data_IF_281905036497
#
_entry.id   IF_281905036497
#
_cell.length_a   1.000
_cell.length_b   1.000
_cell.length_c   1.000
_cell.angle_alpha   90.00
_cell.angle_beta   90.00
_cell.angle_gamma   90.00
#
_symmetry.space_group_name_H-M   'P 1'
#
loop_
_entity.id
_entity.type
_entity.pdbx_description
1 polymer ?
#
# COMPACT_ATOMS: atom_id res chain seq x y z
N UNK A 1 1.15 -16.29 14.06
CA UNK A 1 0.72 -17.33 15.04
C UNK A 1 -0.20 -18.74 14.60
N UNK A 2 0.50 -19.51 14.80
CA UNK A 2 -0.55 -21.33 14.44
C UNK A 2 -1.88 -20.22 14.60
N UNK A 3 -3.09 -21.15 14.31
CA UNK A 3 -4.24 -21.34 14.40
C UNK A 3 -4.39 -22.23 14.98
N UNK A 4 -5.29 -22.24 16.08
CA UNK A 4 -5.85 -23.59 16.95
C UNK A 4 -6.77 -23.87 17.39
N UNK A 5 -7.54 -24.84 16.81
CA UNK A 5 -9.28 -25.20 17.63
C UNK A 5 -9.55 -25.56 18.82
N UNK A 6 -10.28 -24.60 19.11
CA UNK A 6 -10.49 -24.39 21.00
C UNK A 6 -12.40 -24.73 20.53
N UNK A 7 -12.73 -25.76 21.36
CA UNK A 7 -14.10 -25.31 21.71
C UNK A 7 -14.40 -24.50 22.82
N UNK A 8 -15.75 -23.95 22.24
CA UNK A 8 -16.03 -22.64 23.40
C UNK A 8 -17.51 -23.22 23.30
N UNK A 9 -18.32 -23.01 24.91
CA UNK A 9 -19.47 -23.18 24.89
C UNK A 9 -20.22 -21.51 25.08
N UNK A 10 -21.36 -21.01 24.23
CA UNK A 10 -21.80 -19.69 23.75
C UNK A 10 -23.30 -20.01 24.13
N UNK A 11 -24.00 -18.73 24.25
CA UNK A 11 -25.33 -19.24 24.02
C UNK A 11 -25.95 -18.81 22.35
N UNK A 12 -26.78 -19.35 22.19
CA UNK A 12 -27.64 -19.27 21.00
C UNK A 12 -27.58 -17.72 20.66
N UNK A 13 -28.28 -17.32 21.55
CA UNK A 13 -28.43 -15.68 20.93
C UNK A 13 -27.28 -14.91 20.82
N UNK A 14 -25.98 -14.67 21.79
CA UNK A 14 -24.60 -14.18 21.27
C UNK A 14 -24.16 -14.70 19.94
N UNK A 15 -24.38 -16.24 19.89
CA UNK A 15 -23.64 -16.78 18.49
C UNK A 15 -24.67 -16.18 17.14
N UNK A 16 -25.49 -16.00 17.24
CA UNK A 16 -26.72 -15.14 16.43
C UNK A 16 -26.25 -13.62 16.35
N UNK A 17 -26.18 -13.06 17.33
CA UNK A 17 -25.16 -11.58 17.24
C UNK A 17 -24.16 -11.64 16.57
N UNK A 18 -23.07 -12.07 16.85
CA UNK A 18 -22.05 -12.48 16.77
C UNK A 18 -22.13 -12.89 15.65
N UNK A 19 -22.54 -13.60 14.54
CA UNK A 19 -22.59 -14.22 13.17
C UNK A 19 -23.13 -12.46 12.69
N UNK A 20 -24.21 -11.94 13.17
CA UNK A 20 -24.46 -11.23 12.54
C UNK A 20 -23.23 -9.94 11.97
N UNK A 21 -22.73 -9.65 13.40
CA UNK A 21 -21.52 -8.58 13.26
C UNK A 21 -20.10 -8.80 12.77
N UNK A 22 -20.10 -10.16 12.46
CA UNK A 22 -19.02 -10.58 11.37
C UNK A 22 -19.29 -10.67 9.80
N UNK A 23 -20.90 -10.54 9.47
CA UNK A 23 -21.08 -10.53 8.12
C UNK A 23 -21.62 -8.89 7.71
N UNK A 24 -21.79 -8.33 8.51
CA UNK A 24 -21.38 -7.01 8.70
C UNK A 24 -19.86 -6.16 8.39
N UNK A 25 -18.82 -6.46 8.77
CA UNK A 25 -17.58 -6.09 8.78
C UNK A 25 -17.19 -7.26 7.76
N UNK A 26 -17.98 -8.41 6.79
CA UNK A 26 -16.91 -9.02 6.25
C UNK A 26 -15.71 -10.49 6.98
N UNK A 27 -15.66 -10.60 7.91
CA UNK A 27 -15.24 -11.67 8.88
C UNK A 27 -16.29 -13.13 9.24
N UNK A 28 -14.89 -13.92 9.68
CA UNK A 28 -16.05 -15.16 10.04
C UNK A 28 -15.79 -15.22 11.50
N UNK A 29 -16.77 -15.61 11.76
CA UNK A 29 -17.11 -15.65 13.22
C UNK A 29 -15.74 -16.29 13.92
N UNK A 30 -15.14 -17.08 13.63
CA UNK A 30 -13.47 -17.13 14.46
C UNK A 30 -13.23 -15.38 14.61
N UNK A 31 -12.79 -14.77 13.10
CA UNK A 31 -11.88 -13.76 12.70
C UNK A 31 -12.84 -12.40 13.98
N UNK A 32 -13.98 -12.22 14.02
CA UNK A 32 -14.95 -11.57 14.96
C UNK A 32 -14.81 -11.86 16.37
N UNK A 33 -14.31 -13.71 16.52
CA UNK A 33 -14.35 -13.47 18.12
C UNK A 33 -12.76 -13.28 18.32
N UNK A 34 -11.97 -13.44 17.85
CA UNK A 34 -10.34 -13.37 17.94
C UNK A 34 -10.20 -11.70 18.22
N UNK A 35 -10.84 -10.84 16.94
CA UNK A 35 -11.21 -9.29 17.01
C UNK A 35 -11.74 -8.90 19.05
N UNK A 36 -13.06 -9.42 19.36
CA UNK A 36 -12.99 -9.32 20.47
C UNK A 36 -12.25 -9.65 21.57
N UNK A 37 -11.63 -10.65 21.54
CA UNK A 37 -10.87 -11.26 22.50
C UNK A 37 -9.55 -10.71 22.35
N UNK A 38 -8.92 -10.12 21.23
CA UNK A 38 -7.61 -8.80 21.08
C UNK A 38 -8.22 -8.28 21.88
N UNK A 39 -9.08 -7.18 21.38
CA UNK A 39 -9.78 -6.36 22.17
C UNK A 39 -9.48 -5.80 23.91
N UNK A 40 -10.58 -6.84 24.19
CA UNK A 40 -10.78 -7.03 25.65
C UNK A 40 -9.45 -7.53 26.43
N UNK A 41 -8.79 -8.29 25.72
CA UNK A 41 -7.16 -8.63 26.67
C UNK A 41 -6.20 -7.65 25.92
N UNK A 42 -6.42 -6.29 25.44
CA UNK A 42 -5.44 -5.95 25.03
C UNK A 42 -4.70 -6.72 24.07
N UNK A 43 -4.46 -7.49 23.70
CA UNK A 43 -3.46 -8.32 22.43
C UNK A 43 -3.92 -7.76 21.10
N UNK A 44 -2.39 -7.46 20.89
CA UNK A 44 -2.91 -6.95 19.26
C UNK A 44 -2.44 -8.01 18.25
N UNK A 45 -3.39 -7.64 17.76
CA UNK A 45 -3.89 -8.93 16.45
C UNK A 45 -3.13 -8.56 15.09
N UNK A 46 -2.80 -9.47 14.72
CA UNK A 46 -1.85 -8.89 13.24
C UNK A 46 -3.13 -8.25 12.36
N UNK A 47 -4.50 -8.75 12.52
CA UNK A 47 -5.86 -7.50 11.57
C UNK A 47 -5.36 -6.45 12.40
N UNK A 48 -5.45 -5.87 13.33
CA UNK A 48 -5.60 -4.86 14.33
C UNK A 48 -3.73 -4.29 13.71
N UNK A 49 -2.91 -4.65 13.63
CA UNK A 49 -2.07 -3.85 12.90
C UNK A 49 -2.26 -3.73 11.14
N UNK A 50 -2.75 -4.42 10.85
CA UNK A 50 -2.61 -4.29 9.40
C UNK A 50 -3.70 -2.89 8.79
N UNK A 51 -5.01 -3.12 10.15
CA UNK A 51 -5.84 -1.42 9.70
C UNK A 51 -5.17 -0.79 10.37
N UNK A 52 -4.34 -0.53 11.28
CA UNK A 52 -3.84 0.47 11.96
C UNK A 52 -2.93 1.28 11.19
N UNK A 53 -2.23 0.33 10.44
CA UNK A 53 -1.25 0.44 9.38
C UNK A 53 -1.87 1.49 7.99
N UNK A 54 -3.00 0.33 7.43
CA UNK A 54 -4.01 1.43 6.45
C UNK A 54 -4.41 3.07 6.96
N UNK A 55 -4.98 2.89 8.46
CA UNK A 55 -5.61 4.02 8.78
C UNK A 55 -4.25 4.96 8.67
N UNK A 56 -3.24 4.72 9.15
CA UNK A 56 -2.19 5.90 9.11
C UNK A 56 -1.85 6.62 7.74
N UNK A 57 -1.79 5.41 6.50
CA UNK A 57 -1.56 5.74 5.11
C UNK A 57 -2.76 6.70 4.59
N UNK A 58 -4.00 6.35 4.95
CA UNK A 58 -5.31 6.92 5.09
C UNK A 58 -5.02 8.45 6.14
N UNK A 59 -4.75 8.80 7.10
CA UNK A 59 -4.38 9.83 7.37
C UNK A 59 -3.64 11.16 7.26
N UNK A 60 -2.37 10.42 6.35
CA UNK A 60 -1.58 11.04 5.71
C UNK A 60 -1.59 11.40 4.24
N UNK A 61 -2.35 10.54 3.24
CA UNK A 61 -2.33 10.56 2.14
C UNK A 61 -4.15 10.87 1.80
N UNK A 62 -5.04 10.93 2.52
CA UNK A 62 -6.23 10.71 2.18
C UNK A 62 -7.31 12.39 2.13
N UNK A 63 -6.19 13.23 2.77
CA UNK A 63 -7.22 14.49 2.51
C UNK A 63 -5.87 15.72 1.37
N UNK A 64 -5.27 14.97 0.84
CA UNK A 64 -4.18 16.01 -0.20
C UNK A 64 -5.17 16.23 -1.14
N UNK A 65 -4.29 17.65 -1.94
CA UNK A 65 -5.47 17.59 -2.97
C UNK A 65 -5.03 16.50 -4.71
N UNK A 66 -3.54 16.13 -4.18
CA UNK A 66 -3.00 15.20 -5.52
C UNK A 66 -3.51 13.71 -5.28
N UNK A 67 -3.83 13.35 -3.81
CA UNK A 67 -3.78 12.03 -3.76
C UNK A 67 -4.93 12.01 -3.36
N UNK A 68 -6.26 11.43 -3.82
CA UNK A 68 -7.47 11.13 -3.52
C UNK A 68 -7.78 9.77 -2.87
N UNK A 69 -8.47 9.92 -1.96
CA UNK A 69 -9.07 8.25 -1.08
C UNK A 69 -10.34 7.47 -2.32
N UNK A 70 -10.20 6.43 -2.73
CA UNK A 70 -10.84 6.15 -3.75
C UNK A 70 -12.02 4.99 -3.17
N UNK A 71 -10.93 4.12 -2.09
CA UNK A 71 -11.81 3.27 -1.49
C UNK A 71 -11.30 3.06 0.18
N UNK A 72 -11.89 2.96 1.10
CA UNK A 72 -11.39 3.37 2.47
C UNK A 72 -10.64 1.70 2.97
N UNK A 73 -9.83 2.25 4.30
CA UNK A 73 -9.35 1.40 4.50
C UNK A 73 -10.44 -0.40 4.81
N UNK A 74 -10.55 -1.66 3.93
CA UNK A 74 -11.10 -2.78 4.53
C UNK A 74 -10.29 -3.95 4.50
N UNK A 75 -10.75 -4.44 5.72
CA UNK A 75 -10.33 -6.35 4.50
C UNK A 75 -8.70 -5.86 4.56
N UNK A 76 -7.47 -5.53 4.89
CA UNK A 76 -6.47 -5.57 4.27
C UNK A 76 -6.11 -4.77 3.29
N UNK A 77 -6.84 -3.98 3.11
CA UNK A 77 -6.44 -3.26 1.38
C UNK A 77 -7.20 -1.62 1.56
N UNK A 78 -6.69 -1.27 0.89
CA UNK A 78 -7.29 0.18 0.53
C UNK A 78 -6.75 0.67 -1.10
N UNK A 79 -7.55 2.05 -1.34
CA UNK A 79 -7.27 2.81 -2.43
C UNK A 79 -7.17 3.78 -2.70
N UNK A 80 -6.32 4.46 -3.61
CA UNK A 80 -6.03 5.79 -3.86
C UNK A 80 -6.08 5.94 -5.31
N UNK A 81 -6.38 7.54 -5.50
CA UNK A 81 -6.20 7.82 -7.07
C UNK A 81 -5.53 9.24 -7.24
N UNK A 82 -5.02 9.41 -8.11
CA UNK A 82 -4.15 10.49 -9.02
C UNK A 82 -4.27 10.93 -10.41
N UNK A 83 -4.40 12.17 -10.56
CA UNK A 83 -4.25 12.74 -12.15
C UNK A 83 -3.23 12.48 -12.54
N UNK A 84 -2.98 12.51 -13.78
CA UNK A 84 -1.51 12.70 -14.38
C UNK A 84 -1.77 13.98 -15.42
N UNK A 85 -0.96 15.14 -15.26
CA UNK A 85 -0.16 15.91 -16.82
C UNK A 85 -0.19 15.50 -17.65
N UNK A 86 -1.43 14.86 -18.47
CA UNK A 86 -1.27 14.55 -20.13
C UNK A 86 -2.59 14.95 -21.01
N UNK A 87 -2.12 14.65 -21.97
CA UNK A 87 -3.82 15.42 -22.98
C UNK A 87 -5.10 14.93 -22.45
N UNK A 88 -5.64 14.12 -21.85
CA UNK A 88 -6.84 13.96 -21.05
C UNK A 88 -7.04 13.73 -20.13
N UNK A 89 -5.54 14.02 -19.25
CA UNK A 89 -5.58 13.98 -17.77
C UNK A 89 -6.06 12.42 -16.88
N UNK A 90 -5.51 11.35 -17.62
CA UNK A 90 -5.47 9.92 -17.29
C UNK A 90 -5.56 9.80 -15.69
N UNK A 91 -5.75 9.09 -15.19
CA UNK A 91 -5.72 9.00 -13.60
C UNK A 91 -5.02 7.74 -13.32
N UNK A 92 -4.29 7.60 -12.29
CA UNK A 92 -3.44 6.40 -11.65
C UNK A 92 -4.24 6.30 -10.63
N UNK A 93 -4.47 4.71 -10.15
CA UNK A 93 -5.16 3.76 -9.46
C UNK A 93 -4.08 2.95 -8.97
N UNK A 94 -4.18 4.04 -7.35
CA UNK A 94 -3.20 3.20 -6.25
C UNK A 94 -3.80 1.94 -5.33
N UNK A 95 -3.62 0.50 -5.34
CA UNK A 95 -4.06 -0.18 -4.61
C UNK A 95 -3.00 -0.68 -3.91
N UNK A 96 -3.52 -0.70 -2.65
CA UNK A 96 -2.21 -0.92 -1.24
C UNK A 96 -2.99 -1.99 -0.89
N UNK A 97 -2.16 -3.73 -0.62
CA UNK A 97 -2.83 -4.58 -0.02
C UNK A 97 -1.83 -5.00 1.04
N UNK A 98 -2.18 -5.40 2.18
CA UNK A 98 -1.44 -5.76 3.26
C UNK A 98 -1.76 -7.19 3.58
N UNK A 99 -0.80 -8.22 3.96
CA UNK A 99 -1.14 -9.66 3.91
C UNK A 99 -0.03 -9.91 5.08
N UNK A 100 -0.22 -11.13 5.81
CA UNK A 100 0.81 -11.52 7.09
C UNK A 100 1.60 -12.59 6.24
N UNK A 101 2.87 -12.10 6.52
CA UNK A 101 3.67 -12.84 6.30
C UNK A 101 4.64 -13.58 7.42
N UNK A 102 5.84 -14.48 7.71
CA UNK A 102 5.86 -15.54 8.56
C UNK A 102 6.42 -14.14 9.86
N UNK A 103 7.35 -13.73 8.81
CA UNK A 103 8.04 -12.80 9.81
C UNK A 103 7.93 -11.25 10.10
N UNK A 104 6.30 -11.16 9.84
CA UNK A 104 5.87 -9.72 9.69
C UNK A 104 4.58 -9.34 9.07
N UNK A 105 3.75 -8.06 9.47
CA UNK A 105 3.10 -7.77 8.00
C UNK A 105 3.87 -7.40 6.72
N UNK A 106 3.53 -8.07 5.99
CA UNK A 106 3.61 -7.51 4.36
C UNK A 106 2.54 -6.77 3.23
N UNK A 107 3.23 -6.15 2.53
CA UNK A 107 1.99 -6.21 1.05
C UNK A 107 2.82 -5.54 -0.03
N UNK A 108 1.91 -5.11 -0.69
CA UNK A 108 2.15 -4.29 -2.11
C UNK A 108 2.00 -2.95 -2.48
N UNK A 109 2.43 -2.00 -3.58
CA UNK A 109 1.63 -1.31 -4.01
C UNK A 109 1.29 -1.99 -5.35
N UNK A 110 0.14 -1.36 -5.67
CA UNK A 110 -0.41 -1.78 -7.33
C UNK A 110 -0.47 -0.47 -7.94
N UNK A 111 -0.02 -0.04 -8.83
CA UNK A 111 0.02 1.91 -9.17
C UNK A 111 -0.61 1.02 -10.58
N UNK A 112 -1.88 1.63 -11.04
CA UNK A 112 -2.18 1.06 -12.71
C UNK A 112 -2.85 2.32 -13.11
N UNK A 113 -2.45 2.35 -14.73
CA UNK A 113 -3.11 3.73 -15.62
C UNK A 113 -4.43 2.59 -16.22
N UNK A 114 -5.57 3.59 -16.20
CA UNK A 114 -6.67 3.03 -17.03
C UNK A 114 -6.51 3.97 -18.21
N UNK A 115 -5.96 3.27 -19.62
CA UNK A 115 -5.95 3.67 -20.55
C UNK A 115 -5.71 2.92 -21.71
N UNK A 116 -6.03 3.16 -22.88
CA UNK A 116 -6.00 2.57 -24.07
C UNK A 116 -5.30 3.03 -25.34
N UNK A 117 -4.37 4.70 -25.11
CA UNK A 117 -3.51 4.85 -25.46
C UNK A 117 -1.90 3.95 -25.28
N UNK A 118 -1.99 3.56 -26.63
CA UNK A 118 0.08 2.78 -26.64
C UNK A 118 0.80 3.87 -26.07
N UNK A 119 0.64 5.37 -26.55
CA UNK A 119 1.58 6.10 -26.36
C UNK A 119 1.81 6.50 -25.05
N UNK A 120 0.76 6.39 -24.34
CA UNK A 120 0.54 6.33 -22.77
C UNK A 120 0.95 5.34 -21.99
N UNK A 121 1.02 4.21 -22.40
CA UNK A 121 1.13 2.89 -21.97
C UNK A 121 2.48 2.78 -21.89
N UNK A 122 3.77 3.30 -23.36
CA UNK A 122 5.35 3.20 -23.68
C UNK A 122 5.64 4.20 -22.62
N UNK A 123 4.68 5.64 -22.71
CA UNK A 123 5.16 6.14 -21.65
C UNK A 123 5.78 5.63 -20.33
N UNK A 124 4.59 5.10 -19.59
CA UNK A 124 4.28 4.73 -18.09
C UNK A 124 5.50 3.41 -17.71
N UNK A 125 5.58 2.89 -19.12
CA UNK A 125 6.42 1.27 -19.35
C UNK A 125 7.91 1.75 -18.92
N UNK A 126 8.27 3.05 -19.33
CA UNK A 126 9.55 3.66 -19.28
C UNK A 126 9.97 4.19 -18.02
N UNK A 127 8.66 5.05 -17.35
CA UNK A 127 8.99 5.19 -16.16
C UNK A 127 8.95 4.52 -15.05
N UNK A 128 8.01 3.02 -15.31
CA UNK A 128 8.09 2.09 -14.20
C UNK A 128 9.49 1.18 -14.47
N UNK A 129 10.30 1.00 -15.58
CA UNK A 129 11.32 0.59 -15.96
C UNK A 129 12.92 1.25 -15.62
N UNK A 130 12.66 2.73 -15.23
CA UNK A 130 13.53 4.34 -14.53
C UNK A 130 13.32 3.92 -12.96
N UNK A 131 11.97 3.84 -12.74
CA UNK A 131 12.14 3.36 -10.67
C UNK A 131 12.09 2.60 -10.50
N UNK A 132 12.04 1.39 -11.00
CA UNK A 132 12.44 0.02 -10.69
C UNK A 132 13.88 -0.27 -10.71
N UNK A 133 14.64 0.51 -11.81
CA UNK A 133 15.81 0.47 -12.05
C UNK A 133 16.82 1.10 -10.32
N UNK A 134 16.28 2.38 -10.48
CA UNK A 134 16.67 3.16 -9.15
C UNK A 134 16.08 2.59 -7.89
N UNK A 135 15.24 1.77 -8.17
CA UNK A 135 14.92 0.86 -6.35
C UNK A 135 15.97 -0.04 -6.69
N UNK A 136 16.37 -0.71 -7.25
CA UNK A 136 17.35 -1.97 -7.53
C UNK A 136 19.01 -1.53 -7.00
N UNK A 137 19.25 -0.35 -7.61
CA UNK A 137 20.22 0.06 -7.61
C UNK A 137 20.87 0.42 -6.50
N UNK A 138 19.41 1.46 -5.63
CA UNK A 138 20.13 1.67 -4.37
C UNK A 138 19.73 1.13 -3.26
N UNK A 139 18.71 -0.53 -3.34
CA UNK A 139 18.40 -1.15 -2.38
C UNK A 139 18.37 -2.19 -2.56
N UNK A 140 19.02 -3.19 -1.50
CA UNK A 140 18.63 -4.74 -1.76
C UNK A 140 17.24 -5.13 -1.07
N UNK A 141 16.80 -6.48 -2.04
CA UNK A 141 15.84 -7.68 -1.98
C UNK A 141 14.48 -6.53 -2.60
N UNK A 142 14.50 -6.20 -3.13
CA UNK A 142 13.22 -5.00 -4.23
C UNK A 142 12.86 -6.25 -4.67
N UNK A 143 11.75 -6.54 -4.83
CA UNK A 143 10.56 -7.53 -5.64
C UNK A 143 9.36 -6.86 -6.06
N UNK A 144 9.72 -6.61 -7.69
CA UNK A 144 8.99 -6.15 -8.44
C UNK A 144 8.13 -6.45 -9.15
N UNK A 145 6.98 -6.40 -10.49
CA UNK A 145 6.52 -6.61 -11.94
C UNK A 145 6.30 -5.84 -12.43
N UNK A 146 6.33 -5.07 -13.98
CA UNK A 146 6.19 -4.52 -14.74
C UNK A 146 5.12 -5.04 -15.37
N UNK A 147 3.81 -4.32 -16.18
CA UNK A 147 3.13 -5.22 -17.22
C UNK A 147 2.25 -3.91 -17.82
N UNK A 148 1.62 -4.07 -19.08
CA UNK A 148 1.44 -2.79 -19.50
C UNK A 148 0.47 -2.07 -18.71
N UNK A 149 1.18 -0.69 -18.47
CA UNK A 149 -0.18 0.30 -17.52
C UNK A 149 -0.17 -0.24 -16.07
N UNK A 150 0.93 -1.24 -15.41
CA UNK A 150 0.78 -1.62 -13.92
C UNK A 150 2.25 -1.87 -14.07
N UNK A 151 2.64 -1.25 -12.46
CA UNK A 151 3.25 -1.08 -11.86
C UNK A 151 3.00 -2.05 -10.15
N UNK A 152 3.98 -3.40 -9.84
CA UNK A 152 3.74 -4.17 -8.65
C UNK A 152 4.85 -4.23 -8.07
N UNK A 153 4.87 -3.35 -6.94
CA UNK A 153 6.23 -3.83 -5.75
C UNK A 153 5.44 -4.18 -4.50
N UNK A 154 6.43 -5.03 -4.18
CA UNK A 154 6.19 -5.59 -2.77
C UNK A 154 7.01 -5.04 -2.11
N UNK A 155 6.22 -4.60 -0.25
CA UNK A 155 6.16 -4.12 1.00
C UNK A 155 7.08 -5.05 1.52
N UNK A 156 8.50 -5.31 1.48
CA UNK A 156 9.23 -6.28 2.91
C UNK A 156 10.32 -5.71 3.86
N UNK A 157 9.25 -5.60 4.61
CA UNK A 157 10.42 -4.39 6.15
C UNK A 157 11.44 -4.98 6.22
N UNK A 158 12.50 -4.50 6.43
CA UNK A 158 13.79 -4.80 6.36
C UNK A 158 14.06 -5.02 7.76
N UNK A 159 13.48 -4.17 8.54
CA UNK A 159 13.42 -4.03 10.31
C UNK A 159 12.55 -4.94 10.81
N UNK A 160 12.93 -6.29 11.61
CA UNK A 160 11.84 -6.95 12.21
C UNK A 160 11.34 -5.79 13.37
N UNK A 161 10.34 -6.09 14.10
CA UNK A 161 9.62 -5.31 15.01
C UNK A 161 8.91 -3.92 14.59
N UNK A 162 9.32 -3.23 13.33
CA UNK A 162 8.16 -2.30 12.96
C UNK A 162 7.01 -2.38 13.24
N UNK A 163 6.10 -1.27 13.96
CA UNK A 163 4.93 -1.18 14.37
C UNK A 163 4.09 -0.89 13.11
N UNK A 164 2.97 -1.28 13.61
CA UNK A 164 1.71 -0.60 12.72
C UNK A 164 1.57 1.08 11.88
N UNK A 165 2.04 1.60 13.17
CA UNK A 165 2.34 3.05 12.24
C UNK A 165 2.98 3.26 11.70
N UNK A 166 4.70 3.09 12.28
CA UNK A 166 5.79 3.28 11.23
C UNK A 166 5.35 2.40 9.95
N UNK A 167 5.08 1.72 9.73
CA UNK A 167 5.16 0.56 8.73
C UNK A 167 4.18 1.14 7.71
N UNK A 168 2.66 2.16 8.29
CA UNK A 168 1.62 3.06 7.46
C UNK A 168 2.37 3.87 7.45
N UNK A 169 3.28 5.11 8.06
CA UNK A 169 4.19 6.19 7.67
C UNK A 169 5.15 5.69 6.52
N UNK A 170 6.03 4.77 6.25
CA UNK A 170 6.38 3.69 5.39
C UNK A 170 5.68 4.23 4.10
N UNK A 171 4.75 3.33 4.17
CA UNK A 171 3.88 3.10 2.85
C UNK A 171 3.31 4.30 2.29
N UNK A 172 3.07 4.97 3.27
CA UNK A 172 2.44 6.58 2.61
C UNK A 172 3.68 7.39 1.82
N UNK A 173 4.64 7.56 2.74
CA UNK A 173 5.89 8.30 1.85
C UNK A 173 6.51 7.92 0.54
N UNK A 174 6.63 6.25 0.87
CA UNK A 174 6.58 5.89 -0.41
C UNK A 174 5.92 5.77 -1.68
N UNK A 175 4.37 5.95 -1.29
CA UNK A 175 3.54 6.02 -2.02
C UNK A 175 3.43 7.38 -2.75
N UNK A 176 3.12 8.37 -1.91
CA UNK A 176 3.67 10.19 -2.27
C UNK A 176 5.03 10.13 -2.93
N UNK A 177 6.46 9.87 -2.39
CA UNK A 177 7.78 9.52 -3.55
C UNK A 177 7.27 8.98 -5.08
N UNK A 178 6.40 7.73 -4.69
CA UNK A 178 6.52 7.39 -6.29
C UNK A 178 5.47 8.08 -7.03
N UNK A 179 4.64 8.77 -6.74
CA UNK A 179 2.95 9.29 -6.79
C UNK A 179 4.22 10.91 -7.97
N UNK A 180 4.81 11.45 -6.98
CA UNK A 180 5.09 12.47 -7.25
C UNK A 180 6.05 12.49 -8.43
N UNK A 181 7.05 11.36 -8.44
CA UNK A 181 8.22 11.04 -9.27
C UNK A 181 7.37 10.49 -11.15
N UNK A 182 6.31 10.32 -10.89
CA UNK A 182 5.70 9.89 -11.83
C UNK A 182 5.07 10.96 -12.29
N UNK A 183 4.45 12.04 -11.95
CA UNK A 183 3.66 13.22 -11.71
C UNK A 183 5.47 13.75 -12.92
N UNK A 184 5.77 14.64 -12.24
CA UNK A 184 7.19 14.63 -12.60
C UNK A 184 7.95 14.61 -13.62
N UNK A 185 7.77 12.63 -13.99
CA UNK A 185 7.89 12.32 -15.63
C UNK A 185 7.20 12.78 -16.39
N UNK A 186 6.14 12.95 -16.28
CA UNK A 186 5.29 12.93 -17.19
C UNK A 186 4.61 14.50 -17.38
N UNK A 187 4.73 15.58 -16.40
CA UNK A 187 5.30 16.90 -16.68
C UNK A 187 6.50 17.09 -17.81
N UNK A 188 7.61 16.37 -17.82
CA UNK A 188 8.91 16.89 -18.45
C UNK A 188 9.08 15.64 -19.37
N UNK A 189 7.98 14.61 -20.39
CA UNK A 189 8.30 13.84 -21.23
C UNK A 189 9.01 14.61 -23.10
N UNK A 190 9.19 15.64 -22.65
CA UNK A 190 9.97 16.49 -23.81
C UNK A 190 11.51 16.36 -23.23
N UNK A 191 12.06 16.24 -22.19
CA UNK A 191 13.71 15.82 -21.70
C UNK A 191 13.48 14.66 -20.40
N UNK A 192 13.10 13.11 -21.11
CA UNK A 192 13.34 12.49 -19.89
C UNK A 192 14.73 12.22 -19.15
N UNK A 193 15.88 12.90 -19.63
CA UNK A 193 16.85 12.56 -18.87
C UNK A 193 17.04 13.55 -17.75
N UNK A 194 16.97 14.57 -17.81
CA UNK A 194 16.85 15.81 -17.25
C UNK A 194 15.35 15.20 -16.06
N UNK A 195 14.43 14.84 -16.29
CA UNK A 195 13.54 14.25 -15.37
C UNK A 195 13.62 13.03 -14.54
N UNK A 196 14.51 12.36 -15.52
CA UNK A 196 15.46 10.94 -14.54
C UNK A 196 16.45 11.47 -13.49
N UNK A 197 17.05 12.11 -13.84
CA UNK A 197 17.90 12.55 -12.85
C UNK A 197 17.37 13.44 -11.90
N UNK A 198 16.23 14.07 -11.87
CA UNK A 198 15.69 14.81 -10.77
C UNK A 198 14.57 13.66 -9.47
N UNK A 199 14.28 12.48 -10.85
CA UNK A 199 13.80 11.45 -9.59
C UNK A 199 15.15 10.75 -9.16
N UNK A 200 15.92 10.89 -9.42
CA UNK A 200 16.88 9.85 -8.67
C UNK A 200 17.70 10.74 -7.41
N UNK A 201 17.66 12.17 -8.01
CA UNK A 201 18.12 13.16 -6.77
C UNK A 201 16.84 13.06 -5.38
N UNK A 202 15.73 12.97 -6.03
CA UNK A 202 14.51 12.73 -4.72
C UNK A 202 14.33 11.80 -3.85
N UNK A 203 14.98 10.76 -5.03
CA UNK A 203 15.11 9.33 -4.62
C UNK A 203 16.17 9.15 -3.60
N UNK A 204 17.12 10.00 -3.65
CA UNK A 204 18.53 9.61 -3.24
C UNK A 204 18.22 10.57 -1.59
N UNK A 205 17.76 11.42 -1.55
CA UNK A 205 17.54 12.50 -1.13
C UNK A 205 16.62 11.61 0.59
N UNK A 206 15.39 10.73 0.22
CA UNK A 206 14.71 10.31 0.64
C UNK A 206 15.12 9.19 1.56
N UNK A 207 15.95 8.66 1.02
CA UNK A 207 16.83 7.17 1.26
C UNK A 207 17.21 7.68 2.40
N UNK A 208 18.20 9.14 2.34
CA UNK A 208 19.69 9.84 3.48
C UNK A 208 18.65 10.61 4.21
N UNK A 209 16.98 10.41 4.35
CA UNK A 209 16.50 11.27 5.45
C UNK A 209 15.86 10.14 6.19
N UNK A 210 16.89 9.14 5.90
CA UNK A 210 16.48 7.98 7.71
C UNK A 210 15.08 7.41 7.52
N UNK A 211 14.15 7.78 6.61
CA UNK A 211 12.78 6.81 6.49
C UNK A 211 12.95 5.55 6.35
N UNK A 212 12.48 4.73 7.26
CA UNK A 212 12.43 3.80 7.59
C UNK A 212 11.88 2.75 6.15
N UNK A 213 12.38 1.79 5.20
CA UNK A 213 12.39 0.81 4.31
C UNK A 213 11.54 -0.37 4.39
N UNK A 214 10.89 0.01 3.38
CA UNK A 214 10.26 -1.13 2.70
C UNK A 214 10.57 -2.17 1.47
#
# INVERSE_FOLDING_TARGET
MSKSVYSLVLIDELVKRLDRAAYTRGLSRSGMINEILADYLSVVTPEMQMQQALDTVQNLLGGGEELQLVTPPSGGGMVLRSALRYKYNPTVRYAIELSRASEGSSGRLRAQLRTRSEMLLHDAERFFALWDGLERSLRSGVESTIEPGRYTRLFLPQRQGMNAQAFGECIADYVLLFDSALRLYFENLDDEQSAAAEIGRRYAAWLQAGKPIL
#
